data_IF_878648870249
#
_entry.id   IF_878648870249
#
_cell.length_a   1.000
_cell.length_b   1.000
_cell.length_c   1.000
_cell.angle_alpha   90.00
_cell.angle_beta   90.00
_cell.angle_gamma   90.00
#
_symmetry.space_group_name_H-M   'P 1'
#
loop_
_entity.id
_entity.type
_entity.pdbx_description
1 polymer ?
#
# COMPACT_ATOMS: atom_id res chain seq x y z
N UNK A 1 -10.83 0.14 16.14
CA UNK A 1 -11.69 0.33 15.22
C UNK A 1 -11.60 0.05 14.20
N UNK A 2 -12.48 -1.10 13.50
CA UNK A 2 -11.48 -1.34 11.57
C UNK A 2 -12.26 -0.07 11.23
N UNK A 3 -10.71 0.08 9.82
CA UNK A 3 -11.23 1.26 9.34
C UNK A 3 -11.65 1.59 8.09
N UNK A 4 -12.33 2.61 8.06
CA UNK A 4 -13.29 2.95 7.26
C UNK A 4 -12.93 3.66 6.14
N UNK A 5 -13.40 2.79 4.60
CA UNK A 5 -12.46 3.34 3.77
C UNK A 5 -13.41 4.23 2.60
N UNK A 6 -12.98 6.02 2.55
CA UNK A 6 -14.13 6.42 1.83
C UNK A 6 -13.49 6.34 0.49
N UNK A 7 -14.49 7.28 -0.17
CA UNK A 7 -15.18 7.30 -1.49
C UNK A 7 -14.78 8.20 -2.26
N UNK A 8 -14.24 8.70 -2.75
CA UNK A 8 -13.16 10.23 -3.05
C UNK A 8 -12.58 10.32 -4.22
N UNK A 9 -12.09 11.47 -5.03
CA UNK A 9 -11.64 11.60 -6.61
C UNK A 9 -10.49 12.73 -5.87
N UNK A 10 -9.53 12.10 -6.99
CA UNK A 10 -8.20 13.07 -7.17
C UNK A 10 -7.80 14.06 -8.32
N UNK A 11 -8.68 13.81 -8.57
CA UNK A 11 -8.91 14.61 -10.12
C UNK A 11 -10.36 15.11 -10.88
N UNK A 12 -10.27 15.73 -11.28
CA UNK A 12 -11.90 16.64 -11.72
C UNK A 12 -12.33 17.09 -11.00
N UNK A 13 -13.17 16.43 -10.20
CA UNK A 13 -14.12 17.21 -8.93
C UNK A 13 -13.57 17.36 -7.66
N UNK A 14 -12.24 16.92 -7.40
CA UNK A 14 -11.37 16.58 -6.36
C UNK A 14 -12.28 16.70 -5.04
N UNK A 15 -12.88 15.52 -5.32
CA UNK A 15 -13.50 15.51 -3.49
C UNK A 15 -13.16 14.62 -2.10
N UNK A 16 -11.50 14.45 -2.53
CA UNK A 16 -10.35 14.48 -1.50
C UNK A 16 -10.32 15.26 -0.40
N UNK A 17 -11.09 14.99 1.08
CA UNK A 17 -10.45 15.59 2.19
C UNK A 17 -10.43 14.37 3.53
N UNK A 18 -9.46 15.22 4.63
CA UNK A 18 -9.24 14.39 5.52
C UNK A 18 -10.12 14.52 6.52
N UNK A 19 -10.48 13.13 7.27
CA UNK A 19 -11.06 13.45 8.26
C UNK A 19 -10.93 13.87 9.38
N UNK A 20 -11.15 14.04 10.58
CA UNK A 20 -10.90 14.49 12.31
C UNK A 20 -9.53 13.52 12.68
N UNK A 21 -9.61 12.66 11.83
CA UNK A 21 -8.61 11.72 12.42
C UNK A 21 -7.46 11.51 11.29
N UNK A 22 -7.68 11.84 10.13
CA UNK A 22 -6.50 11.83 9.24
C UNK A 22 -6.02 12.95 9.52
N UNK A 23 -6.38 13.88 10.07
CA UNK A 23 -5.98 15.40 10.07
C UNK A 23 -4.96 15.17 11.12
N UNK A 24 -5.38 14.54 12.42
CA UNK A 24 -4.33 14.27 13.39
C UNK A 24 -3.03 13.36 13.44
N UNK A 25 -3.16 12.60 12.66
CA UNK A 25 -2.13 12.22 12.42
C UNK A 25 -1.26 12.21 11.01
N UNK A 26 -1.51 13.14 10.48
CA UNK A 26 -0.71 13.71 9.52
C UNK A 26 1.00 13.58 9.44
N UNK A 27 1.66 13.62 9.20
CA UNK A 27 3.34 13.84 8.95
C UNK A 27 3.61 14.37 8.85
N UNK A 28 3.16 16.01 9.93
CA UNK A 28 3.91 17.24 9.69
C UNK A 28 5.43 17.17 9.54
N UNK A 29 5.80 17.83 8.55
CA UNK A 29 7.41 17.21 8.55
C UNK A 29 8.59 18.33 8.86
N UNK A 30 8.14 19.55 9.37
CA UNK A 30 8.48 20.23 10.10
C UNK A 30 8.90 20.83 11.20
N UNK A 31 9.94 20.28 11.92
CA UNK A 31 10.63 20.26 13.23
C UNK A 31 11.21 21.40 13.96
N UNK A 32 11.39 22.59 12.50
CA UNK A 32 11.37 24.14 12.82
C UNK A 32 10.77 24.72 12.47
N UNK A 33 10.95 26.46 12.45
CA UNK A 33 10.86 27.33 11.65
C UNK A 33 10.97 27.62 10.27
N UNK A 34 12.16 27.33 9.99
CA UNK A 34 12.86 27.28 8.92
C UNK A 34 13.35 25.69 8.08
N UNK A 35 13.27 25.09 7.06
CA UNK A 35 13.62 24.42 6.47
C UNK A 35 14.99 24.62 5.47
N UNK A 36 15.53 23.68 6.00
CA UNK A 36 17.02 23.19 5.30
C UNK A 36 17.36 21.49 5.37
N UNK A 37 17.90 21.37 4.19
CA UNK A 37 18.19 19.79 3.67
C UNK A 37 19.05 19.20 4.78
N UNK A 38 19.26 17.96 4.85
CA UNK A 38 19.98 17.42 5.89
C UNK A 38 19.93 15.81 5.62
N UNK A 39 20.84 14.96 6.39
CA UNK A 39 20.79 13.34 6.18
C UNK A 39 19.59 13.31 7.48
N UNK A 40 18.04 13.39 7.16
CA UNK A 40 16.90 12.90 7.98
C UNK A 40 16.78 11.59 8.30
N UNK A 41 17.50 10.23 7.73
CA UNK A 41 16.99 9.37 7.66
C UNK A 41 17.77 8.56 9.49
N UNK A 42 16.36 7.96 9.75
CA UNK A 42 16.12 7.23 10.98
C UNK A 42 16.07 5.61 10.68
N UNK A 43 15.93 4.70 11.63
CA UNK A 43 15.36 3.22 11.36
C UNK A 43 14.21 3.23 11.75
N UNK A 44 13.31 2.19 10.58
CA UNK A 44 12.22 2.60 10.58
C UNK A 44 11.86 1.18 11.59
N UNK A 45 10.86 1.26 13.04
CA UNK A 45 10.50 0.48 14.16
C UNK A 45 9.58 0.85 14.27
N UNK A 46 8.92 0.23 14.95
CA UNK A 46 7.32 -0.37 15.30
C UNK A 46 7.21 1.57 15.86
N UNK A 47 6.26 2.38 15.19
CA UNK A 47 6.19 3.60 15.77
C UNK A 47 4.69 3.54 16.45
N UNK A 48 4.47 5.01 17.14
CA UNK A 48 3.07 5.08 17.64
C UNK A 48 1.99 4.36 17.95
N UNK A 49 0.96 3.62 17.98
CA UNK A 49 -0.08 3.30 17.97
C UNK A 49 -1.39 4.55 16.89
N UNK A 50 -1.67 4.08 16.52
CA UNK A 50 -2.45 4.94 14.86
C UNK A 50 -1.65 6.11 14.47
N UNK A 51 -0.16 6.41 14.55
CA UNK A 51 0.57 7.06 13.60
C UNK A 51 0.85 6.30 12.55
N UNK A 52 1.45 7.46 11.77
CA UNK A 52 1.74 6.88 10.31
C UNK A 52 3.38 5.92 9.85
N UNK A 53 3.87 5.83 11.15
CA UNK A 53 5.00 5.12 11.14
C UNK A 53 4.86 3.50 12.45
N UNK A 54 3.58 3.56 12.64
CA UNK A 54 3.34 2.26 13.81
C UNK A 54 3.36 1.10 12.60
N UNK A 55 3.52 1.44 11.63
CA UNK A 55 3.73 -0.21 10.56
C UNK A 55 4.77 0.27 9.50
N UNK A 56 5.26 -0.73 8.68
CA UNK A 56 5.98 -0.20 7.59
C UNK A 56 5.34 0.18 6.29
N UNK A 57 3.96 -0.42 6.59
CA UNK A 57 3.30 0.13 5.50
C UNK A 57 1.62 0.50 5.72
N UNK A 58 1.62 2.09 5.72
CA UNK A 58 0.75 2.37 6.51
C UNK A 58 -0.98 2.59 5.29
N UNK A 59 -1.75 1.71 5.88
CA UNK A 59 -3.29 1.63 5.32
C UNK A 59 -4.37 2.50 5.71
N UNK A 60 -4.91 3.57 5.45
CA UNK A 60 -5.65 4.37 5.76
C UNK A 60 -6.81 4.94 5.69
N UNK A 61 -7.52 5.66 5.81
CA UNK A 61 -9.00 5.91 5.43
C UNK A 61 -9.21 6.22 3.67
N UNK A 62 -7.82 6.75 3.28
CA UNK A 62 -8.19 6.96 1.31
C UNK A 62 -7.67 6.13 0.92
N UNK A 63 -7.29 4.55 1.37
CA UNK A 63 -6.48 3.59 0.72
C UNK A 63 -7.36 2.87 -0.66
N UNK A 64 -8.85 2.98 -0.83
CA UNK A 64 -9.65 2.34 -1.63
C UNK A 64 -9.24 3.50 -3.19
N UNK A 65 -9.93 4.59 -2.43
CA UNK A 65 -9.63 5.63 -3.21
C UNK A 65 -8.21 5.90 -4.51
N UNK A 66 -7.52 5.65 -3.62
CA UNK A 66 -6.19 5.94 -3.68
C UNK A 66 -5.31 4.71 -5.00
N UNK A 67 -6.43 3.86 -4.65
CA UNK A 67 -5.66 2.03 -5.58
C UNK A 67 -7.02 2.39 -6.79
N UNK A 68 -8.23 2.87 -6.69
CA UNK A 68 -8.69 3.15 -7.88
C UNK A 68 -7.94 4.65 -8.92
N UNK A 69 -7.06 5.54 -7.98
CA UNK A 69 -7.17 6.61 -8.95
C UNK A 69 -5.74 6.18 -9.47
N UNK A 70 -4.65 5.25 -8.88
CA UNK A 70 -3.43 4.48 -9.69
C UNK A 70 -3.90 3.64 -10.93
N UNK A 71 -5.08 2.68 -10.54
CA UNK A 71 -5.75 2.15 -11.08
C UNK A 71 -5.83 3.08 -12.46
N UNK A 72 -6.78 4.34 -12.69
CA UNK A 72 -7.10 5.19 -13.40
C UNK A 72 -5.38 5.65 -14.74
N UNK A 73 -4.79 5.93 -14.28
CA UNK A 73 -3.33 6.36 -13.89
C UNK A 73 -2.96 5.24 -15.00
N UNK A 74 -2.97 4.05 -14.28
CA UNK A 74 -2.16 3.06 -15.25
C UNK A 74 -2.67 2.43 -16.66
N UNK A 75 -4.10 2.42 -16.68
CA UNK A 75 -4.96 2.40 -17.73
C UNK A 75 -4.35 3.79 -19.20
N UNK A 76 -4.53 5.27 -18.08
CA UNK A 76 -3.91 5.96 -18.90
C UNK A 76 -2.34 6.12 -19.47
N UNK A 77 -1.43 5.71 -18.90
CA UNK A 77 0.03 5.45 -19.23
C UNK A 77 0.64 4.51 -18.34
N UNK A 78 0.31 3.10 -19.70
CA UNK A 78 0.74 1.99 -18.61
C UNK A 78 2.61 2.54 -18.26
N UNK A 79 3.20 3.15 -18.94
CA UNK A 79 4.58 3.54 -18.73
C UNK A 79 5.38 3.93 -17.32
N UNK A 80 4.19 3.97 -16.38
CA UNK A 80 4.63 4.71 -15.12
C UNK A 80 4.64 3.41 -14.13
N UNK A 81 4.31 2.30 -14.57
CA UNK A 81 4.88 0.90 -14.11
C UNK A 81 6.36 0.19 -15.35
N UNK A 82 7.30 0.20 -15.00
CA UNK A 82 8.24 0.09 -15.22
C UNK A 82 9.82 -1.11 -14.16
N UNK A 83 9.51 -2.57 -14.98
CA UNK A 83 10.59 -3.32 -14.50
C UNK A 83 11.48 -4.07 -15.17
N UNK A 84 13.05 -3.82 -15.26
CA UNK A 84 13.92 -4.48 -16.19
C UNK A 84 13.86 -6.31 -15.86
N UNK A 85 14.58 -6.81 -16.83
CA UNK A 85 13.81 -8.51 -16.62
C UNK A 85 14.63 -9.19 -15.68
N UNK A 86 16.12 -8.23 -15.26
CA UNK A 86 16.41 -8.70 -14.24
C UNK A 86 16.52 -8.40 -12.66
N UNK A 87 14.95 -7.58 -12.61
CA UNK A 87 14.64 -7.31 -11.48
C UNK A 87 13.25 -8.46 -10.53
N UNK A 88 12.91 -9.54 -11.50
CA UNK A 88 11.93 -10.24 -11.28
C UNK A 88 11.99 -10.73 -9.83
N UNK A 89 13.00 -11.34 -9.11
CA UNK A 89 13.43 -11.70 -8.19
C UNK A 89 12.93 -10.79 -7.09
N UNK A 90 13.18 -9.51 -7.22
CA UNK A 90 12.56 -8.27 -6.24
C UNK A 90 11.71 -7.96 -6.28
N UNK A 91 10.45 -8.10 -7.42
CA UNK A 91 9.30 -7.82 -7.69
C UNK A 91 8.70 -9.06 -6.71
N UNK A 92 9.11 -10.31 -7.00
CA UNK A 92 8.66 -11.56 -6.24
C UNK A 92 8.56 -11.10 -4.56
N UNK A 93 9.95 -10.61 -4.15
CA UNK A 93 10.39 -10.33 -2.99
C UNK A 93 9.78 -8.79 -2.16
N UNK A 94 9.28 -7.99 -3.08
CA UNK A 94 8.28 -6.87 -2.94
C UNK A 94 6.70 -7.50 -2.12
N UNK A 95 6.59 -8.47 -3.52
CA UNK A 95 5.26 -8.86 -3.10
C UNK A 95 4.73 -10.02 -2.12
N UNK A 96 6.03 -10.62 -1.71
CA UNK A 96 5.88 -11.11 -0.14
C UNK A 96 5.89 -10.27 1.02
N UNK A 97 6.72 -9.57 0.75
CA UNK A 97 6.87 -8.07 1.77
C UNK A 97 5.50 -7.75 2.61
N UNK A 98 4.67 -7.27 0.89
CA UNK A 98 3.78 -6.50 1.24
C UNK A 98 3.08 -7.20 1.77
N UNK A 99 2.00 -8.25 1.28
CA UNK A 99 1.31 -9.21 1.41
C UNK A 99 1.30 -9.85 2.73
N UNK A 100 2.68 -9.99 3.26
CA UNK A 100 2.82 -10.48 4.38
C UNK A 100 2.61 -9.31 5.43
N UNK A 101 3.17 -8.39 5.50
CA UNK A 101 2.78 -7.11 6.51
C UNK A 101 1.69 -6.60 6.77
N UNK A 102 0.63 -6.65 5.44
CA UNK A 102 -0.79 -6.23 5.24
C UNK A 102 -1.37 -6.97 5.57
N UNK A 103 -1.71 -8.73 5.82
CA UNK A 103 -1.75 -10.00 6.73
C UNK A 103 -1.45 -9.20 8.11
N UNK A 104 -0.40 -9.20 7.99
CA UNK A 104 0.34 -9.19 10.11
C UNK A 104 -0.68 -8.12 10.25
N UNK A 105 -0.79 -6.64 10.16
CA UNK A 105 -0.92 -5.21 10.55
C UNK A 105 -2.65 -4.99 10.47
N UNK A 106 -2.69 -5.32 9.40
CA UNK A 106 -4.23 -5.36 9.46
C UNK A 106 -5.18 -6.07 8.77
N UNK A 107 -4.82 -7.47 9.69
CA UNK A 107 -6.10 -8.83 9.61
C UNK A 107 -7.30 -8.68 9.19
N UNK A 108 -7.87 -7.22 9.67
CA UNK A 108 -9.48 -7.42 9.04
C UNK A 108 -9.70 -7.13 7.94
N UNK A 109 -8.76 -6.60 7.39
CA UNK A 109 -8.78 -6.18 5.67
C UNK A 109 -7.76 -7.45 4.86
N UNK A 110 -6.93 -7.80 4.93
CA UNK A 110 -6.37 -8.68 4.46
C UNK A 110 -5.92 -9.80 5.05
N UNK A 111 -5.27 -10.81 3.97
CA UNK A 111 -5.42 -12.31 4.54
C UNK A 111 -4.27 -12.62 3.54
N UNK A 112 -4.03 -13.36 4.09
CA UNK A 112 -2.55 -14.33 3.12
C UNK A 112 -2.49 -15.54 2.96
N UNK A 113 -3.48 -16.59 2.81
CA UNK A 113 -2.55 -18.13 3.06
C UNK A 113 -1.85 -18.61 2.66
N UNK A 114 -0.50 -19.65 2.77
CA UNK A 114 0.63 -19.84 2.09
C UNK A 114 0.46 -22.01 2.40
N UNK A 115 0.17 -22.17 1.52
CA UNK A 115 0.61 -23.62 1.31
C UNK A 115 1.64 -24.04 -0.06
N UNK A 116 2.89 -23.96 0.73
CA UNK A 116 4.47 -23.98 -0.30
C UNK A 116 4.16 -22.64 -0.91
N UNK A 117 4.27 -22.79 -2.24
CA UNK A 117 4.16 -22.01 -3.02
C UNK A 117 2.93 -21.47 -4.11
N UNK A 118 1.50 -22.37 -3.30
CA UNK A 118 0.60 -22.00 -3.69
C UNK A 118 0.07 -20.96 -3.12
N UNK A 119 -0.43 -19.69 -3.45
CA UNK A 119 -0.59 -18.49 -2.41
C UNK A 119 -1.97 -18.38 -2.76
N UNK A 120 -3.20 -17.94 -1.17
CA UNK A 120 -4.38 -17.39 -1.93
C UNK A 120 -4.49 -15.70 -0.78
N UNK A 121 -4.31 -14.72 -1.60
CA UNK A 121 -4.22 -13.28 -0.81
C UNK A 121 -5.79 -13.01 -1.25
N UNK A 122 -5.94 -12.34 -0.25
CA UNK A 122 -7.36 -11.67 0.08
C UNK A 122 -7.25 -10.21 0.42
N UNK A 123 -7.69 -9.57 -0.18
CA UNK A 123 -7.60 -7.56 0.14
C UNK A 123 -9.41 -7.71 0.07
N UNK A 124 -9.88 -7.75 1.39
CA UNK A 124 -10.94 -7.18 1.45
C UNK A 124 -11.87 -5.76 0.77
N UNK A 125 -11.26 -4.91 1.03
CA UNK A 125 -11.55 -3.54 1.06
C UNK A 125 -11.32 -3.22 -0.73
N UNK A 126 -10.72 -3.87 -1.80
CA UNK A 126 -10.82 -4.00 -3.16
C UNK A 126 -11.82 -5.13 -3.62
N UNK A 127 -12.29 -6.18 -3.05
CA UNK A 127 -13.07 -6.97 -3.21
C UNK A 127 -11.96 -8.17 -4.16
N UNK A 128 -10.71 -8.19 -3.60
CA UNK A 128 -9.86 -8.82 -4.59
C UNK A 128 -9.80 -9.97 -3.88
N UNK A 129 -9.70 -11.68 -4.80
CA UNK A 129 -9.09 -12.29 -3.65
C UNK A 129 -8.65 -13.70 -4.79
N UNK A 130 -7.32 -13.60 -4.72
CA UNK A 130 -6.42 -14.22 -6.00
C UNK A 130 -5.72 -15.66 -5.32
N UNK A 131 -6.05 -16.59 -6.21
CA UNK A 131 -4.75 -18.15 -5.52
C UNK A 131 -3.77 -18.03 -6.99
N UNK A 132 -2.45 -17.92 -6.78
CA UNK A 132 -1.39 -17.75 -7.71
C UNK A 132 -0.42 -19.29 -7.06
N UNK A 133 1.00 -18.94 -7.67
CA UNK A 133 2.02 -19.87 -7.64
C UNK A 133 3.23 -18.69 -7.55
N UNK A 134 3.63 -18.74 -5.95
CA UNK A 134 4.79 -17.85 -5.53
C UNK A 134 5.88 -18.15 -7.12
N UNK A 135 6.71 -17.04 -7.57
CA UNK A 135 7.95 -17.15 -8.34
C UNK A 135 7.20 -17.77 -9.64
N UNK A 136 5.86 -17.70 -10.41
CA UNK A 136 5.65 -18.07 -11.67
C UNK A 136 4.97 -17.30 -12.02
N UNK A 137 5.16 -15.93 -12.84
CA UNK A 137 4.33 -15.43 -13.39
C UNK A 137 3.28 -15.43 -14.11
N UNK A 138 2.95 -16.84 -14.38
CA UNK A 138 2.27 -17.33 -15.37
C UNK A 138 0.87 -17.86 -14.88
N UNK A 139 1.02 -17.11 -13.32
CA UNK A 139 -0.67 -17.67 -12.39
C UNK A 139 -1.36 -16.34 -12.10
N UNK A 140 -0.29 -15.34 -12.07
CA UNK A 140 -0.93 -13.93 -12.05
C UNK A 140 -0.72 -13.03 -13.21
N UNK A 141 -1.96 -12.28 -13.32
CA UNK A 141 -2.65 -11.65 -14.59
C UNK A 141 -1.85 -10.32 -15.46
N UNK A 142 -0.80 -10.38 -14.12
CA UNK A 142 0.08 -9.16 -14.31
C UNK A 142 1.54 -9.62 -13.65
N UNK A 143 2.21 -8.44 -14.19
CA UNK A 143 3.70 -8.86 -13.36
C UNK A 143 3.63 -8.95 -11.62
N UNK A 144 3.97 -9.53 -10.81
CA UNK A 144 4.27 -9.31 -9.37
C UNK A 144 4.26 -8.20 -8.84
#
# INVERSE_FOLDING_TARGET
MSLVFKQETFRDDYQYGNSPQGIKRFPFPFGEDQYMYSVNTEPHGKGKQGSVNEFAFDVDEHYVAECIDKGITLEQDPGRYDSLPHMMDAQWDFLELTMESHAQDYPDHFTLQKDGLNWTWENKPLGIKDSFVFGDCSSLPMDP
#
